data_IF_448994304175
#
_entry.id   IF_448994304175
#
_cell.length_a   1.000
_cell.length_b   1.000
_cell.length_c   1.000
_cell.angle_alpha   90.00
_cell.angle_beta   90.00
_cell.angle_gamma   90.00
#
_symmetry.space_group_name_H-M   'P 1'
#
loop_
_entity.id
_entity.type
_entity.pdbx_description
1 polymer ?
#
# COMPACT_ATOMS: atom_id res chain seq x y z
N UNK A 1 55.14 23.81 14.77
CA UNK A 1 55.23 22.61 14.34
C UNK A 1 55.11 21.60 15.71
N UNK A 2 54.56 21.85 16.36
CA UNK A 2 54.56 21.46 17.87
C UNK A 2 53.28 21.00 18.48
N UNK A 3 51.87 20.79 17.79
CA UNK A 3 50.50 20.34 18.40
C UNK A 3 50.67 19.41 17.68
N UNK A 4 50.59 19.06 16.62
CA UNK A 4 50.21 17.73 15.36
C UNK A 4 50.93 16.75 16.22
N UNK A 5 51.81 16.32 16.91
CA UNK A 5 52.76 15.60 17.39
C UNK A 5 52.36 15.27 19.09
N UNK A 6 51.47 15.49 19.46
CA UNK A 6 50.57 15.47 20.84
C UNK A 6 49.45 14.85 20.40
N UNK A 7 48.64 15.24 19.01
CA UNK A 7 47.11 14.38 18.67
C UNK A 7 47.37 13.02 18.36
N UNK A 8 48.63 12.70 17.73
CA UNK A 8 48.91 11.62 17.05
C UNK A 8 48.97 10.60 17.88
N UNK A 9 50.02 10.99 19.08
CA UNK A 9 50.09 10.00 20.31
C UNK A 9 49.05 9.55 21.15
N UNK A 10 48.44 10.51 21.20
CA UNK A 10 47.02 10.25 22.34
C UNK A 10 46.17 9.58 21.10
N UNK A 11 45.97 9.42 20.00
CA UNK A 11 45.07 7.92 19.58
C UNK A 11 46.20 6.76 18.95
N UNK A 12 46.93 7.15 18.95
CA UNK A 12 47.58 5.43 19.69
C UNK A 12 47.50 5.06 21.28
N UNK A 13 47.29 5.64 21.93
CA UNK A 13 47.20 5.54 23.21
C UNK A 13 45.52 5.18 23.72
N UNK A 14 44.63 4.93 23.01
CA UNK A 14 43.66 4.74 22.56
C UNK A 14 43.84 3.40 22.02
N UNK A 15 44.88 2.50 22.19
CA UNK A 15 45.04 1.54 21.45
C UNK A 15 43.59 0.19 22.05
N UNK A 16 43.27 -0.24 20.94
CA UNK A 16 42.17 -1.06 21.34
C UNK A 16 42.34 -1.83 22.14
N UNK A 17 41.32 -1.67 23.19
CA UNK A 17 40.76 -2.46 24.25
C UNK A 17 40.38 -3.90 23.50
N UNK A 18 41.05 -4.76 23.81
CA UNK A 18 39.97 -5.80 24.03
C UNK A 18 38.56 -5.63 24.66
N UNK A 19 37.72 -6.12 23.70
CA UNK A 19 36.03 -6.14 24.05
C UNK A 19 36.07 -7.30 24.75
N UNK A 20 35.74 -6.78 26.48
CA UNK A 20 35.62 -8.05 27.51
C UNK A 20 34.71 -8.92 27.07
N UNK A 21 35.30 -10.45 26.90
CA UNK A 21 34.35 -11.79 26.49
C UNK A 21 32.85 -11.65 27.06
N UNK A 22 32.35 -11.20 27.75
CA UNK A 22 30.94 -11.18 28.15
C UNK A 22 30.45 -9.79 27.62
N UNK A 23 30.84 -8.83 26.80
CA UNK A 23 30.68 -7.86 25.81
C UNK A 23 30.65 -7.86 24.49
N UNK A 24 31.58 -9.03 23.91
CA UNK A 24 31.52 -9.85 22.74
C UNK A 24 30.21 -10.19 22.79
N UNK A 25 29.59 -9.45 20.75
CA UNK A 25 28.08 -10.45 20.57
C UNK A 25 28.54 -11.74 20.50
N UNK A 26 27.65 -12.86 21.23
CA UNK A 26 27.89 -13.92 20.77
C UNK A 26 28.01 -14.65 19.18
N UNK A 27 29.11 -15.31 18.91
CA UNK A 27 29.01 -15.22 17.52
C UNK A 27 27.81 -16.19 16.67
N UNK A 28 27.12 -15.79 16.05
CA UNK A 28 25.72 -16.06 15.59
C UNK A 28 26.28 -17.46 15.13
N UNK A 29 25.18 -18.44 15.52
CA UNK A 29 25.45 -19.91 15.91
C UNK A 29 25.74 -20.49 13.94
N UNK A 30 26.39 -20.81 14.16
CA UNK A 30 27.16 -20.74 12.81
C UNK A 30 26.72 -22.55 11.89
N UNK A 31 25.68 -22.92 12.44
CA UNK A 31 25.42 -24.16 12.30
C UNK A 31 23.57 -23.70 12.18
N UNK A 32 23.28 -23.22 10.81
CA UNK A 32 21.86 -23.12 10.17
C UNK A 32 22.39 -24.28 9.60
N UNK A 33 21.65 -25.27 9.81
CA UNK A 33 21.42 -26.54 9.13
C UNK A 33 21.03 -25.95 7.82
N UNK A 34 20.99 -26.46 6.79
CA UNK A 34 20.32 -26.04 5.16
C UNK A 34 19.51 -26.70 5.34
N UNK A 35 17.98 -26.61 5.58
CA UNK A 35 16.61 -26.84 5.45
C UNK A 35 16.82 -27.35 3.87
N UNK A 36 16.60 -28.57 3.30
CA UNK A 36 16.88 -29.10 1.69
C UNK A 36 15.52 -28.35 1.77
N UNK A 37 16.27 -27.54 0.38
CA UNK A 37 15.04 -26.96 -0.12
C UNK A 37 14.37 -28.12 -1.34
N UNK A 38 13.10 -28.59 -0.78
CA UNK A 38 11.85 -29.59 -1.71
C UNK A 38 10.84 -28.82 -1.82
N UNK A 39 10.46 -27.95 -1.42
CA UNK A 39 8.80 -27.57 -1.75
C UNK A 39 9.08 -26.00 -1.75
N UNK A 40 7.95 -25.23 -2.05
CA UNK A 40 7.51 -23.97 -2.23
C UNK A 40 8.11 -23.38 -1.38
N UNK A 41 7.54 -23.64 0.30
CA UNK A 41 7.71 -22.97 1.37
C UNK A 41 9.25 -23.21 1.49
N UNK A 42 9.53 -24.36 1.72
CA UNK A 42 11.05 -24.19 2.23
C UNK A 42 12.13 -23.41 0.97
N UNK A 43 11.40 -23.46 -0.24
CA UNK A 43 12.21 -22.33 -1.13
C UNK A 43 12.29 -20.91 -0.92
N UNK A 44 11.02 -20.54 -0.15
CA UNK A 44 10.29 -19.01 0.11
C UNK A 44 11.05 -18.84 1.13
N UNK A 45 11.33 -20.08 2.04
CA UNK A 45 12.16 -19.46 3.45
C UNK A 45 13.92 -19.52 3.28
N UNK A 46 14.05 -20.48 1.94
CA UNK A 46 15.52 -19.85 1.81
C UNK A 46 15.76 -18.66 1.40
N UNK A 47 15.15 -18.06 0.61
CA UNK A 47 14.72 -16.97 -0.17
C UNK A 47 14.74 -15.84 0.89
N UNK A 48 14.06 -15.64 1.67
CA UNK A 48 13.86 -14.94 2.74
C UNK A 48 14.76 -14.24 3.48
N UNK A 49 15.58 -15.40 3.38
CA UNK A 49 17.06 -15.37 4.23
C UNK A 49 16.96 -14.76 5.39
N UNK A 50 15.96 -14.81 6.28
CA UNK A 50 15.82 -14.27 7.72
C UNK A 50 15.31 -12.58 7.81
N UNK A 51 14.90 -12.34 6.41
CA UNK A 51 14.14 -11.24 6.99
C UNK A 51 12.89 -11.05 6.31
N UNK A 52 11.60 -11.21 7.76
CA UNK A 52 10.57 -10.91 7.13
C UNK A 52 9.86 -10.18 6.03
N UNK A 53 10.67 -9.20 5.93
CA UNK A 53 10.20 -8.24 4.67
C UNK A 53 11.00 -8.38 3.31
N UNK A 54 11.80 -9.37 3.19
CA UNK A 54 12.97 -9.58 1.98
C UNK A 54 13.34 -8.70 1.42
N UNK A 55 13.90 -7.86 2.22
CA UNK A 55 14.82 -6.64 2.03
C UNK A 55 15.99 -6.93 1.07
N UNK A 56 16.58 -7.77 1.07
CA UNK A 56 18.05 -8.42 0.88
C UNK A 56 17.45 -10.19 0.73
N UNK A 57 16.68 -10.56 -0.49
CA UNK A 57 16.12 -12.01 -0.86
C UNK A 57 17.44 -12.48 -1.04
N UNK A 58 17.50 -13.89 -0.92
CA UNK A 58 19.02 -14.57 -1.53
C UNK A 58 17.88 -15.58 -3.15
N UNK A 59 19.00 -15.11 -4.06
CA UNK A 59 18.47 -15.86 -5.70
C UNK A 59 18.89 -17.50 -5.07
N UNK A 60 17.72 -17.84 -5.22
CA UNK A 60 18.02 -19.36 -5.36
C UNK A 60 18.35 -20.26 -6.81
N UNK A 61 19.62 -21.21 -7.13
CA UNK A 61 19.20 -21.50 -8.58
C UNK A 61 18.37 -22.21 -9.02
N UNK A 62 18.35 -21.94 -10.84
CA UNK A 62 17.45 -21.87 -11.36
C UNK A 62 16.99 -23.40 -11.56
N UNK A 63 18.37 -24.03 -11.76
CA UNK A 63 18.07 -25.67 -11.80
C UNK A 63 17.89 -26.54 -10.40
N UNK A 64 17.51 -25.75 -9.43
CA UNK A 64 16.59 -26.37 -8.42
C UNK A 64 15.40 -26.26 -8.09
N UNK A 65 15.10 -24.82 -8.66
CA UNK A 65 14.01 -24.59 -8.46
C UNK A 65 12.81 -25.06 -9.63
N UNK A 66 13.31 -25.27 -10.57
CA UNK A 66 12.94 -26.55 -12.04
C UNK A 66 12.73 -27.58 -11.36
N UNK A 67 12.87 -28.31 -10.21
CA UNK A 67 12.53 -28.96 -9.86
C UNK A 67 11.32 -29.52 -8.62
N UNK A 68 10.83 -27.89 -8.52
CA UNK A 68 10.09 -27.81 -7.23
C UNK A 68 8.60 -27.09 -8.21
N UNK A 69 7.49 -27.96 -7.38
CA UNK A 69 6.09 -27.86 -8.17
C UNK A 69 5.61 -26.17 -7.80
N UNK A 70 5.25 -25.55 -8.80
CA UNK A 70 4.44 -23.67 -8.27
C UNK A 70 6.18 -22.93 -7.81
N UNK A 71 7.02 -23.43 -8.37
CA UNK A 71 8.72 -22.37 -7.69
C UNK A 71 8.54 -21.77 -8.97
N UNK A 72 7.73 -21.31 -10.21
CA UNK A 72 8.07 -20.54 -11.40
C UNK A 72 7.95 -19.11 -10.78
N UNK A 73 6.64 -18.89 -10.08
CA UNK A 73 7.16 -16.96 -9.59
C UNK A 73 8.50 -16.46 -8.88
N UNK A 74 9.30 -17.52 -8.51
CA UNK A 74 10.70 -17.95 -7.52
C UNK A 74 11.48 -17.46 -8.65
N UNK A 75 11.50 -18.64 -9.76
CA UNK A 75 12.68 -18.37 -10.83
C UNK A 75 12.38 -17.13 -11.64
N UNK A 76 11.28 -16.49 -11.82
CA UNK A 76 10.51 -15.06 -12.84
C UNK A 76 11.48 -14.26 -11.54
N UNK A 77 11.13 -14.00 -10.15
CA UNK A 77 11.79 -12.77 -9.36
C UNK A 77 13.60 -13.35 -9.57
N UNK A 78 13.67 -14.20 -9.97
CA UNK A 78 15.75 -14.16 -9.92
C UNK A 78 15.80 -14.47 -11.18
N UNK A 79 15.49 -14.35 -12.40
CA UNK A 79 15.60 -14.06 -13.72
C UNK A 79 15.52 -12.05 -13.68
N UNK A 80 14.17 -11.46 -13.26
CA UNK A 80 14.26 -9.33 -12.96
C UNK A 80 15.12 -9.50 -12.33
N UNK A 81 15.57 -10.04 -11.11
CA UNK A 81 16.79 -9.25 -9.78
C UNK A 81 18.00 -9.41 -10.93
N UNK A 82 17.93 -10.23 -11.75
CA UNK A 82 19.61 -10.44 -13.17
C UNK A 82 19.59 -9.34 -14.30
N UNK A 83 17.97 -8.95 -14.48
CA UNK A 83 18.13 -8.02 -15.53
C UNK A 83 17.86 -6.90 -15.47
N UNK A 84 17.16 -6.10 -14.18
CA UNK A 84 16.90 -5.27 -14.05
C UNK A 84 16.58 -4.32 -12.66
N UNK A 85 18.30 -4.92 -12.19
CA UNK A 85 17.81 -4.76 -10.32
C UNK A 85 17.67 -3.32 -10.35
N UNK A 86 17.59 -2.33 -10.86
CA UNK A 86 17.64 -0.57 -11.20
C UNK A 86 16.79 -0.25 -11.53
N UNK A 87 15.84 -0.52 -12.30
CA UNK A 87 14.43 -0.35 -12.63
C UNK A 87 13.39 -0.30 -12.28
N UNK A 88 13.24 0.69 -11.44
CA UNK A 88 11.28 0.30 -10.46
C UNK A 88 10.11 0.32 -12.12
N UNK A 89 10.31 0.68 -12.86
CA UNK A 89 8.92 0.12 -13.84
C UNK A 89 9.10 -1.28 -14.37
N UNK A 90 10.20 -1.84 -14.60
CA UNK A 90 10.50 -3.08 -14.59
C UNK A 90 9.69 -3.86 -13.61
N UNK A 91 10.12 -3.69 -12.25
CA UNK A 91 9.69 -4.21 -11.32
C UNK A 91 8.00 -3.87 -11.01
N UNK A 92 7.66 -3.21 -11.48
CA UNK A 92 6.06 -2.85 -11.02
C UNK A 92 5.13 -3.79 -12.44
N UNK A 93 5.71 -3.49 -12.95
CA UNK A 93 5.49 -4.88 -14.57
C UNK A 93 5.22 -5.86 -14.04
N UNK A 94 6.69 -6.66 -12.99
CA UNK A 94 6.41 -7.85 -12.38
C UNK A 94 5.55 -7.99 -11.94
N UNK A 95 5.04 -6.94 -10.70
CA UNK A 95 3.91 -7.12 -9.84
C UNK A 95 2.71 -7.35 -10.31
N UNK A 96 2.62 -6.36 -11.76
CA UNK A 96 1.26 -6.77 -12.15
C UNK A 96 1.08 -8.17 -12.80
N UNK A 97 2.04 -8.58 -13.25
CA UNK A 97 1.87 -9.73 -14.01
C UNK A 97 2.17 -11.09 -12.92
N UNK A 98 2.62 -11.03 -12.07
CA UNK A 98 2.41 -12.05 -11.23
C UNK A 98 2.07 -11.64 -9.54
N UNK A 99 0.64 -11.39 -9.87
CA UNK A 99 -0.16 -10.73 -8.85
C UNK A 99 -0.69 -12.45 -8.16
N UNK A 100 -1.27 -12.41 -6.98
CA UNK A 100 -1.45 -13.37 -6.07
C UNK A 100 -0.29 -14.77 -5.85
N UNK A 101 0.22 -14.59 -5.79
CA UNK A 101 2.29 -15.04 -5.80
C UNK A 101 3.16 -15.12 -5.01
N UNK A 102 3.76 -15.25 -4.34
CA UNK A 102 5.21 -15.09 -3.30
C UNK A 102 5.45 -14.29 -4.14
N UNK A 103 5.86 -13.84 -5.02
CA UNK A 103 7.10 -13.11 -5.89
C UNK A 103 6.93 -11.39 -5.87
N UNK A 104 5.70 -10.81 -5.39
CA UNK A 104 4.77 -10.17 -5.28
C UNK A 104 5.44 -9.54 -3.83
N UNK A 105 5.27 -10.47 -2.42
CA UNK A 105 6.52 -9.93 -1.52
C UNK A 105 7.31 -9.72 -1.62
N UNK A 106 8.36 -10.23 -2.43
CA UNK A 106 9.66 -10.24 -2.93
C UNK A 106 10.31 -9.55 -3.34
N UNK A 107 9.16 -8.97 -4.27
CA UNK A 107 9.35 -7.95 -5.49
C UNK A 107 9.49 -6.68 -4.37
N UNK A 108 8.55 -6.61 -3.79
CA UNK A 108 7.99 -5.30 -2.58
C UNK A 108 9.39 -4.75 -1.47
N UNK A 109 9.55 -6.52 -1.23
CA UNK A 109 10.93 -6.25 -0.04
C UNK A 109 12.15 -5.94 -1.06
N UNK A 110 12.45 -6.68 -1.70
CA UNK A 110 13.73 -5.97 -2.95
C UNK A 110 13.76 -4.26 -3.26
N UNK A 111 12.19 -3.67 -3.31
CA UNK A 111 12.30 -2.10 -3.56
C UNK A 111 12.00 -1.63 -2.12
N UNK A 112 12.14 -2.27 -1.27
CA UNK A 112 11.81 -1.59 -0.05
C UNK A 112 13.66 -1.38 0.46
N UNK A 113 14.43 -2.60 0.13
CA UNK A 113 16.07 -2.36 0.28
C UNK A 113 16.58 -1.29 -0.49
N UNK A 114 15.76 -0.84 -2.03
CA UNK A 114 16.48 -0.22 -2.56
C UNK A 114 16.03 1.36 -1.90
N UNK A 115 14.81 1.62 -1.19
CA UNK A 115 14.57 3.07 -0.72
C UNK A 115 15.22 3.19 0.60
N UNK A 116 15.87 2.04 1.33
CA UNK A 116 16.53 2.19 2.72
C UNK A 116 17.68 2.55 2.09
N UNK A 117 18.44 2.23 1.10
CA UNK A 117 19.88 3.02 0.89
C UNK A 117 19.45 4.30 0.14
N UNK A 118 18.11 5.17 0.24
CA UNK A 118 18.12 6.19 -0.39
C UNK A 118 17.84 7.13 0.64
N UNK A 119 18.15 6.62 2.10
CA UNK A 119 17.68 7.01 3.78
C UNK A 119 18.62 8.18 3.58
N UNK A 120 20.04 8.60 3.73
CA UNK A 120 21.07 9.27 3.62
C UNK A 120 20.40 10.50 2.78
N UNK A 121 20.51 10.05 1.84
CA UNK A 121 20.02 11.51 0.78
C UNK A 121 18.47 12.25 1.13
N UNK A 122 17.51 11.23 1.71
CA UNK A 122 16.08 11.47 1.49
C UNK A 122 15.96 12.52 3.09
N UNK A 123 17.38 11.98 4.41
CA UNK A 123 17.09 13.18 5.09
C UNK A 123 18.35 14.22 4.82
N UNK A 124 18.52 14.77 3.95
CA UNK A 124 19.34 15.78 3.42
C UNK A 124 18.23 16.55 2.67
N UNK A 125 16.82 16.26 2.00
CA UNK A 125 16.00 16.91 1.61
C UNK A 125 16.08 16.90 0.21
N UNK A 126 17.07 15.44 -0.29
CA UNK A 126 16.96 15.08 -1.69
C UNK A 126 15.79 15.34 -2.15
N UNK A 127 15.48 15.91 -2.84
CA UNK A 127 14.05 15.90 -4.02
C UNK A 127 14.17 14.97 -4.78
N UNK A 128 15.62 14.56 -5.80
CA UNK A 128 15.47 13.32 -6.38
C UNK A 128 15.48 12.55 -5.47
N UNK A 129 15.87 11.75 -4.78
CA UNK A 129 15.65 10.61 -3.60
C UNK A 129 14.53 10.44 -3.17
N UNK A 130 13.55 11.72 -3.29
CA UNK A 130 12.39 11.68 -2.81
C UNK A 130 11.38 10.95 -3.90
N UNK A 131 11.68 11.46 -5.16
CA UNK A 131 10.79 11.28 -6.04
C UNK A 131 11.65 9.31 -6.78
N UNK A 132 12.91 9.07 -6.69
CA UNK A 132 13.46 7.64 -7.01
C UNK A 132 12.24 7.14 -5.96
N UNK A 133 12.46 7.57 -4.64
CA UNK A 133 12.03 6.57 -3.09
C UNK A 133 10.33 6.20 -3.76
N UNK A 134 9.59 7.22 -4.25
CA UNK A 134 8.34 7.10 -4.73
C UNK A 134 7.61 6.07 -5.88
N UNK A 135 8.79 6.32 -6.59
CA UNK A 135 8.79 5.33 -7.74
C UNK A 135 8.96 4.15 -7.42
N UNK A 136 9.86 3.79 -6.37
CA UNK A 136 10.22 1.93 -5.88
C UNK A 136 8.91 2.10 -5.11
N UNK A 137 8.36 2.60 -4.27
CA UNK A 137 7.41 2.63 -3.21
C UNK A 137 6.05 2.96 -4.16
N UNK A 138 5.43 2.67 -5.31
CA UNK A 138 4.15 3.20 -5.95
C UNK A 138 3.97 2.66 -7.20
N UNK A 139 2.93 2.55 -7.89
CA UNK A 139 2.80 2.28 -9.02
C UNK A 139 2.89 3.23 -10.02
N UNK A 140 3.28 4.64 -9.80
CA UNK A 140 3.85 5.54 -10.63
C UNK A 140 4.37 5.25 -11.66
N UNK A 141 4.30 6.09 -12.99
CA UNK A 141 5.19 6.16 -13.69
C UNK A 141 6.15 6.86 -13.93
N UNK A 142 7.47 6.72 -14.40
CA UNK A 142 8.05 7.86 -14.88
C UNK A 142 7.43 8.51 -16.42
N UNK A 143 8.15 9.51 -16.14
CA UNK A 143 7.54 10.39 -16.87
C UNK A 143 8.47 11.77 -17.27
N UNK A 144 8.77 12.12 -18.43
CA UNK A 144 9.58 13.62 -18.20
C UNK A 144 9.24 14.55 -18.13
N UNK A 145 9.94 15.16 -17.01
CA UNK A 145 9.24 16.15 -16.83
C UNK A 145 9.39 18.01 -16.83
N UNK A 146 8.64 18.56 -17.75
CA UNK A 146 9.67 20.01 -18.91
C UNK A 146 9.07 21.00 -17.79
N UNK A 147 9.16 21.07 -16.32
CA UNK A 147 9.13 22.39 -15.22
C UNK A 147 9.80 22.06 -14.02
N UNK A 148 10.40 22.79 -13.97
CA UNK A 148 11.44 23.32 -12.53
C UNK A 148 10.36 22.98 -11.37
N UNK A 149 10.62 21.79 -10.42
CA UNK A 149 10.27 20.92 -9.82
C UNK A 149 9.36 22.02 -8.74
N UNK A 150 8.65 21.57 -7.99
CA UNK A 150 7.66 21.80 -6.74
C UNK A 150 8.99 21.18 -5.61
N UNK A 151 8.89 21.77 -4.53
CA UNK A 151 8.80 20.61 -3.82
C UNK A 151 7.68 20.05 -3.23
N UNK A 152 6.94 18.92 -4.25
CA UNK A 152 6.18 18.63 -4.94
C UNK A 152 5.21 17.32 -3.83
N UNK A 153 6.04 17.14 -2.50
CA UNK A 153 6.15 16.13 -1.95
C UNK A 153 5.33 16.44 -0.45
N UNK A 154 4.86 17.50 -0.63
CA UNK A 154 4.18 18.01 1.11
C UNK A 154 3.23 17.11 2.01
N UNK A 155 2.60 16.18 0.57
CA UNK A 155 1.84 14.75 1.36
C UNK A 155 2.73 13.73 1.67
N UNK A 156 4.20 14.04 1.45
CA UNK A 156 5.39 13.16 2.39
C UNK A 156 6.05 13.54 3.36
N UNK A 157 4.98 14.64 4.31
CA UNK A 157 5.66 15.23 5.27
C UNK A 157 6.64 16.48 4.33
N UNK A 158 6.71 17.77 5.39
CA UNK A 158 7.20 18.41 4.90
C UNK A 158 8.47 19.23 6.03
N UNK A 159 9.92 18.65 6.14
CA UNK A 159 10.56 17.97 5.15
C UNK A 159 9.92 17.05 4.63
N UNK A 160 10.51 15.92 3.67
CA UNK A 160 9.95 14.36 3.81
C UNK A 160 10.67 13.67 4.50
N UNK A 161 9.98 12.70 5.08
CA UNK A 161 10.07 11.86 6.73
C UNK A 161 10.96 10.65 5.88
N UNK A 162 12.19 9.99 6.33
CA UNK A 162 12.24 8.83 5.96
C UNK A 162 11.74 7.73 6.39
N UNK A 163 11.49 7.95 8.13
CA UNK A 163 10.60 7.14 8.33
C UNK A 163 9.39 6.79 7.97
N UNK A 164 8.76 8.02 7.66
CA UNK A 164 7.11 7.77 7.33
C UNK A 164 7.35 6.75 5.12
N UNK A 165 8.58 7.02 4.60
CA UNK A 165 9.10 6.23 3.76
C UNK A 165 9.12 5.08 4.09
N UNK A 166 9.81 4.67 5.16
CA UNK A 166 10.06 3.49 4.87
C UNK A 166 9.36 2.65 5.81
N UNK A 167 8.17 3.33 6.52
CA UNK A 167 6.85 2.47 7.39
C UNK A 167 5.72 2.51 6.36
N UNK A 168 5.76 3.00 5.32
CA UNK A 168 5.38 2.81 4.16
C UNK A 168 5.62 1.70 3.11
N UNK A 169 6.76 1.49 3.10
CA UNK A 169 7.39 0.50 2.06
C UNK A 169 7.28 -0.83 3.03
N UNK A 170 7.61 -0.72 4.53
CA UNK A 170 7.59 -2.10 5.30
C UNK A 170 6.14 -2.75 5.42
N UNK A 171 4.91 -1.76 5.50
CA UNK A 171 3.41 -1.86 5.20
C UNK A 171 3.23 -2.58 3.71
N UNK A 172 3.70 -1.88 2.71
CA UNK A 172 3.76 -2.65 1.28
C UNK A 172 4.50 -3.80 1.09
N UNK A 173 5.42 -3.85 1.61
CA UNK A 173 6.04 -5.40 1.61
C UNK A 173 5.06 -6.04 2.21
N UNK A 174 4.83 -6.20 3.68
CA UNK A 174 4.19 -7.33 4.02
C UNK A 174 2.70 -7.46 3.89
N UNK A 175 1.90 -6.59 2.52
CA UNK A 175 0.78 -6.98 1.88
C UNK A 175 1.56 -7.45 0.47
N UNK A 176 2.52 -7.51 0.13
CA UNK A 176 2.86 -8.23 -0.60
C UNK A 176 2.88 -9.81 -0.54
N UNK A 177 2.97 -10.23 0.37
CA UNK A 177 2.65 -11.08 1.30
C UNK A 177 1.17 -11.91 1.28
N UNK A 178 0.35 -11.04 1.37
CA UNK A 178 -1.08 -10.53 1.47
C UNK A 178 -1.53 -10.73 0.13
N UNK A 179 -0.91 -10.84 -1.13
CA UNK A 179 -1.56 -10.61 -2.07
C UNK A 179 -2.22 -11.69 -3.00
N UNK A 180 -2.55 -12.35 -2.26
CA UNK A 180 -3.32 -14.12 -2.35
C UNK A 180 -3.48 -14.73 -1.42
N UNK A 181 -4.84 -15.48 -1.21
CA UNK A 181 -5.23 -16.57 -0.18
C UNK A 181 -4.38 -17.71 0.24
N UNK A 182 -3.98 -18.43 -1.27
CA UNK A 182 -2.79 -19.18 -0.89
C UNK A 182 -1.58 -19.66 -0.51
N UNK A 183 -0.95 -18.05 -0.25
CA UNK A 183 0.72 -18.08 0.16
C UNK A 183 1.04 -18.99 1.48
N UNK A 184 2.11 -19.43 1.13
CA UNK A 184 2.90 -20.24 2.51
C UNK A 184 3.47 -19.08 3.34
N UNK A 185 2.38 -18.67 4.48
CA UNK A 185 3.11 -17.63 5.09
C UNK A 185 3.84 -18.24 6.72
N UNK A 186 4.21 -19.66 6.51
CA UNK A 186 4.44 -20.47 7.82
C UNK A 186 6.05 -19.45 7.80
N UNK A 187 6.64 -19.08 7.26
CA UNK A 187 7.99 -19.17 7.76
C UNK A 187 7.84 -17.36 7.82
N UNK A 188 7.54 -16.56 7.26
CA UNK A 188 6.96 -15.20 6.97
C UNK A 188 6.58 -15.20 8.41
N UNK A 189 5.58 -15.63 9.50
CA UNK A 189 5.10 -15.17 10.68
C UNK A 189 6.41 -16.12 11.55
N UNK A 190 6.79 -17.08 11.35
CA UNK A 190 8.14 -17.56 12.10
C UNK A 190 9.02 -16.29 12.27
N UNK A 191 9.48 -15.60 11.35
CA UNK A 191 10.67 -14.62 11.22
C UNK A 191 9.94 -13.40 12.28
N UNK A 192 8.57 -13.01 11.88
CA UNK A 192 8.00 -11.87 12.51
C UNK A 192 7.92 -12.04 14.07
N UNK A 193 7.68 -13.53 14.51
CA UNK A 193 7.78 -13.02 16.09
C UNK A 193 8.76 -13.09 16.75
N UNK A 194 9.97 -12.44 15.68
CA UNK A 194 11.63 -12.06 16.60
C UNK A 194 10.96 -10.88 16.65
N UNK A 195 11.58 -10.66 18.37
CA UNK A 195 11.38 -9.20 18.86
C UNK A 195 11.90 -7.90 18.33
N UNK A 196 13.03 -8.34 16.93
CA UNK A 196 13.24 -6.90 16.28
C UNK A 196 11.90 -6.72 15.25
N UNK A 197 11.09 -7.24 15.31
CA UNK A 197 9.91 -7.25 14.61
C UNK A 197 8.51 -6.77 15.15
N UNK A 198 8.22 -6.14 16.62
CA UNK A 198 7.44 -6.60 17.58
C UNK A 198 6.91 -5.24 16.71
N UNK A 199 7.21 -4.26 16.07
CA UNK A 199 6.40 -3.29 15.21
C UNK A 199 5.30 -3.55 14.26
N UNK A 200 6.15 -3.98 13.48
CA UNK A 200 5.64 -5.40 12.77
C UNK A 200 4.46 -5.91 13.01
N UNK A 201 4.73 -6.99 13.62
CA UNK A 201 3.82 -7.90 14.37
C UNK A 201 2.12 -7.18 15.01
N UNK A 202 2.53 -5.21 15.13
CA UNK A 202 1.52 -4.54 15.99
C UNK A 202 0.60 -3.96 15.10
N UNK A 203 1.11 -4.26 13.65
CA UNK A 203 0.43 -3.62 12.26
C UNK A 203 -0.95 -4.87 11.80
N UNK A 204 -1.51 -4.43 10.82
CA UNK A 204 -2.93 -5.03 10.88
C UNK A 204 -2.17 -5.69 10.01
N UNK A 205 -1.59 -6.53 8.98
CA UNK A 205 -0.82 -6.76 8.12
C UNK A 205 -0.20 -7.89 9.16
N UNK A 206 0.37 -7.70 9.93
CA UNK A 206 1.27 -8.55 10.72
C UNK A 206 0.34 -9.26 11.61
N UNK A 207 -0.58 -8.79 12.01
CA UNK A 207 -1.85 -9.83 12.16
C UNK A 207 -1.91 -10.83 11.60
N UNK A 208 -2.33 -10.29 10.63
CA UNK A 208 -3.12 -11.16 9.24
C UNK A 208 -2.23 -12.51 9.19
N UNK A 209 -1.07 -11.91 8.76
CA UNK A 209 -0.13 -13.02 8.93
C UNK A 209 0.12 -14.17 9.86
N UNK A 210 -0.02 -13.61 11.10
CA UNK A 210 0.50 -14.49 11.98
C UNK A 210 -1.21 -15.05 12.57
N UNK A 211 -2.24 -14.64 11.98
CA UNK A 211 -3.44 -15.46 12.60
C UNK A 211 -3.19 -16.47 11.27
N UNK A 212 -3.21 -16.17 10.19
CA UNK A 212 -3.05 -17.05 9.05
C UNK A 212 -2.20 -18.30 9.09
N UNK A 213 -1.00 -18.02 9.55
CA UNK A 213 0.21 -19.11 9.99
C UNK A 213 -0.61 -19.71 11.20
N UNK A 214 -1.33 -19.04 12.38
CA UNK A 214 -1.32 -20.57 13.05
C UNK A 214 -3.10 -20.98 13.20
N UNK A 215 -4.00 -20.89 12.57
CA UNK A 215 -5.26 -20.70 12.35
C UNK A 215 -5.32 -22.44 12.13
N UNK A 216 -6.26 -23.08 13.18
CA UNK A 216 -6.85 -24.62 12.52
C UNK A 216 -7.20 -24.62 11.20
N UNK A 217 -7.47 -25.67 10.13
CA UNK A 217 -7.70 -25.69 9.01
C UNK A 217 -8.95 -26.98 8.83
N UNK A 218 -10.36 -26.35 8.70
CA UNK A 218 -10.63 -24.96 7.95
C UNK A 218 -10.68 -24.18 9.30
N UNK A 219 -10.79 -23.27 9.50
CA UNK A 219 -11.16 -22.21 10.26
C UNK A 219 -12.48 -21.75 10.32
N UNK A 220 -13.03 -21.26 11.43
CA UNK A 220 -14.20 -20.71 11.40
C UNK A 220 -14.34 -19.62 10.38
N UNK A 221 -15.84 -19.60 9.83
CA UNK A 221 -16.15 -18.55 9.14
C UNK A 221 -16.03 -16.95 10.01
N UNK A 222 -15.50 -15.92 9.06
CA UNK A 222 -15.38 -14.68 9.59
C UNK A 222 -16.90 -14.28 9.99
N UNK A 223 -17.00 -12.99 10.84
CA UNK A 223 -18.30 -12.21 10.72
C UNK A 223 -17.90 -10.70 10.56
N UNK A 224 -18.27 -10.28 9.10
CA UNK A 224 -18.72 -9.44 8.19
C UNK A 224 -19.36 -8.36 8.49
N UNK A 225 -20.07 -8.63 9.66
CA UNK A 225 -20.99 -7.23 9.72
C UNK A 225 -21.00 -6.11 9.83
N UNK A 226 -19.85 -5.52 11.01
CA UNK A 226 -18.73 -4.75 11.35
C UNK A 226 -18.31 -3.80 9.58
N UNK A 227 -17.67 -4.81 9.10
CA UNK A 227 -17.34 -4.24 7.25
C UNK A 227 -18.32 -3.68 6.71
N UNK A 228 -19.82 -4.40 6.91
CA UNK A 228 -20.86 -4.17 5.77
C UNK A 228 -21.20 -2.95 6.05
N UNK A 229 -21.66 -2.77 7.35
CA UNK A 229 -22.19 -1.40 8.05
C UNK A 229 -21.07 0.09 7.76
N UNK A 230 -20.13 -0.76 7.82
CA UNK A 230 -18.78 -0.01 7.95
C UNK A 230 -18.49 0.88 6.15
N UNK A 231 -19.05 -0.02 5.19
CA UNK A 231 -18.81 0.37 3.71
C UNK A 231 -20.45 1.46 3.46
N UNK A 232 -21.30 0.52 4.00
CA UNK A 232 -22.41 1.80 3.82
C UNK A 232 -22.53 2.79 4.28
N UNK A 233 -22.00 3.11 5.51
CA UNK A 233 -21.59 4.18 5.97
C UNK A 233 -20.60 4.93 5.52
N UNK A 234 -19.56 4.81 4.80
CA UNK A 234 -18.42 5.21 3.64
C UNK A 234 -19.31 5.78 2.33
N UNK A 235 -20.45 4.78 1.99
CA UNK A 235 -21.53 4.54 0.65
C UNK A 235 -22.43 6.32 0.83
N UNK A 236 -22.86 6.13 1.96
CA UNK A 236 -23.76 7.23 2.60
C UNK A 236 -23.23 8.45 2.76
N UNK A 237 -21.67 8.81 3.11
CA UNK A 237 -21.10 9.68 2.89
C UNK A 237 -20.57 10.36 1.74
N UNK A 238 -20.24 9.32 0.93
CA UNK A 238 -19.67 9.88 -0.50
C UNK A 238 -21.21 10.20 -1.35
N UNK A 239 -22.27 9.93 -0.83
CA UNK A 239 -23.39 10.22 -1.44
C UNK A 239 -24.23 11.76 -1.00
N UNK A 240 -23.20 11.70 0.03
CA UNK A 240 -23.81 13.32 0.86
C UNK A 240 -23.31 14.10 0.29
N UNK A 241 -23.55 14.80 -0.86
CA UNK A 241 -23.52 16.71 -1.84
C UNK A 241 -23.91 17.76 -0.95
N UNK A 242 -25.30 17.84 -0.43
CA UNK A 242 -25.95 18.88 0.16
C UNK A 242 -25.45 19.41 1.76
N UNK A 243 -25.41 20.28 2.07
CA UNK A 243 -24.88 20.42 3.65
C UNK A 243 -25.83 19.93 4.84
N UNK A 244 -27.30 19.47 3.95
CA UNK A 244 -28.45 19.30 4.72
C UNK A 244 -27.53 17.20 5.23
N UNK A 245 -28.05 16.71 3.66
CA UNK A 245 -27.11 15.40 3.42
C UNK A 245 -25.79 14.96 4.66
N UNK A 246 -25.09 16.25 4.37
CA UNK A 246 -23.84 16.20 5.45
C UNK A 246 -24.09 16.19 6.67
N UNK A 247 -24.72 16.93 6.90
CA UNK A 247 -25.31 17.19 8.26
C UNK A 247 -26.05 15.75 9.11
N UNK A 248 -26.86 15.56 8.27
CA UNK A 248 -27.68 14.41 8.39
C UNK A 248 -26.90 12.66 8.86
N UNK A 249 -25.91 12.43 7.94
CA UNK A 249 -24.35 11.72 7.75
C UNK A 249 -23.73 11.90 8.91
N UNK A 250 -23.47 13.23 9.30
CA UNK A 250 -22.85 13.02 11.05
C UNK A 250 -23.72 13.40 12.14
N UNK A 251 -24.81 13.46 12.27
CA UNK A 251 -25.49 13.01 13.31
C UNK A 251 -25.60 11.33 13.15
N UNK A 252 -25.68 11.03 11.98
CA UNK A 252 -25.66 9.33 12.49
C UNK A 252 -24.80 8.62 12.33
N UNK A 253 -23.43 8.93 12.23
CA UNK A 253 -21.80 8.68 12.37
C UNK A 253 -21.82 8.95 14.23
N UNK A 254 -22.20 9.84 14.56
CA UNK A 254 -21.95 10.49 15.81
C UNK A 254 -22.96 9.96 16.51
N UNK A 255 -24.14 9.20 16.21
CA UNK A 255 -25.19 8.76 17.06
C UNK A 255 -24.67 7.07 17.06
N UNK A 256 -23.75 6.73 16.99
CA UNK A 256 -22.86 5.63 16.82
C UNK A 256 -22.14 5.42 18.10
N UNK A 257 -22.28 4.23 19.00
CA UNK A 257 -21.61 4.03 20.26
C UNK A 257 -19.52 4.47 20.31
N UNK A 258 -19.49 5.19 21.19
CA UNK A 258 -18.19 5.39 21.42
C UNK A 258 -17.59 6.65 20.46
N UNK A 259 -18.61 7.37 20.14
CA UNK A 259 -18.31 8.71 19.71
C UNK A 259 -17.79 10.16 20.68
N UNK A 260 -17.05 10.39 20.27
CA UNK A 260 -16.19 11.34 21.30
C UNK A 260 -15.66 12.79 20.48
N UNK A 261 -16.86 13.35 19.95
CA UNK A 261 -16.63 14.78 19.21
C UNK A 261 -15.81 14.82 17.98
N UNK A 262 -15.11 13.47 17.11
CA UNK A 262 -14.48 13.71 16.02
C UNK A 262 -15.26 12.57 15.65
N UNK A 263 -15.21 12.82 14.42
CA UNK A 263 -15.65 11.54 13.09
C UNK A 263 -14.81 10.22 13.69
N UNK A 264 -15.67 9.39 13.94
CA UNK A 264 -15.81 7.71 15.23
C UNK A 264 -15.30 7.29 13.47
N UNK A 265 -15.60 7.11 12.00
CA UNK A 265 -15.30 6.18 11.16
C UNK A 265 -13.99 5.76 11.41
N UNK A 266 -12.82 6.71 10.89
CA UNK A 266 -11.74 6.10 11.29
C UNK A 266 -11.58 5.31 12.09
N UNK A 267 -11.84 5.08 13.35
CA UNK A 267 -11.48 4.57 14.52
C UNK A 267 -12.35 2.81 14.46
N UNK A 268 -13.59 3.22 14.39
CA UNK A 268 -14.61 1.85 13.67
C UNK A 268 -13.90 0.90 12.71
N UNK A 269 -13.48 2.03 11.74
CA UNK A 269 -12.83 1.00 10.47
C UNK A 269 -11.76 0.27 11.03
N UNK A 270 -10.82 0.96 12.19
CA UNK A 270 -9.70 0.32 12.01
C UNK A 270 -9.87 -0.57 13.57
N UNK A 271 -11.10 -0.83 14.64
CA UNK A 271 -11.65 -1.65 15.24
C UNK A 271 -11.86 -3.03 14.64
N UNK A 272 -13.07 -2.75 13.15
CA UNK A 272 -13.52 -3.82 12.37
C UNK A 272 -11.86 -4.38 11.96
N UNK A 273 -10.95 -3.54 11.42
CA UNK A 273 -9.73 -4.19 10.54
C UNK A 273 -9.16 -5.04 12.14
N UNK A 274 -9.15 -4.87 13.30
CA UNK A 274 -8.70 -5.79 14.28
C UNK A 274 -9.38 -6.65 14.55
N UNK A 275 -10.65 -6.74 14.70
CA UNK A 275 -11.68 -8.20 15.10
C UNK A 275 -11.52 -9.02 13.64
N UNK A 276 -11.37 -8.55 12.52
CA UNK A 276 -11.30 -9.25 11.39
C UNK A 276 -9.94 -9.99 11.25
N UNK A 277 -8.86 -9.21 11.57
CA UNK A 277 -7.36 -9.76 11.32
C UNK A 277 -7.08 -10.58 13.07
N UNK A 278 -7.78 -10.95 13.98
CA UNK A 278 -8.01 -12.01 14.42
C UNK A 278 -8.80 -13.30 13.96
N UNK A 279 -9.59 -13.32 13.23
CA UNK A 279 -10.17 -14.01 11.93
C UNK A 279 -9.49 -14.67 11.17
N UNK A 280 -8.26 -14.10 10.69
CA UNK A 280 -7.77 -14.01 9.13
C UNK A 280 -7.39 -15.05 8.84
N UNK A 281 -7.11 -16.06 10.23
CA UNK A 281 -7.84 -17.76 9.67
C UNK A 281 -8.11 -18.23 8.76
N UNK A 282 -9.20 -17.46 8.33
CA UNK A 282 -10.41 -17.52 7.41
C UNK A 282 -10.03 -16.31 6.10
N UNK A 283 -10.09 -17.13 4.81
CA UNK A 283 -10.13 -16.07 3.72
C UNK A 283 -10.92 -14.42 3.85
N UNK A 284 -11.78 -14.78 3.78
CA UNK A 284 -12.67 -13.32 4.14
C UNK A 284 -12.37 -12.55 5.64
N UNK A 285 -12.16 -13.21 6.46
CA UNK A 285 -11.24 -12.65 7.69
C UNK A 285 -10.08 -11.63 7.41
N UNK A 286 -9.29 -12.52 6.44
CA UNK A 286 -7.76 -11.93 5.94
C UNK A 286 -8.02 -10.33 5.34
N UNK A 287 -9.02 -10.71 4.07
CA UNK A 287 -9.35 -10.26 2.93
C UNK A 287 -10.29 -8.85 3.49
N UNK A 288 -11.30 -8.87 4.32
CA UNK A 288 -11.76 -8.37 5.20
C UNK A 288 -11.00 -6.95 6.04
N UNK A 289 -10.52 -7.52 7.01
CA UNK A 289 -9.15 -6.77 7.77
C UNK A 289 -8.59 -5.91 6.83
N UNK A 290 -8.08 -6.41 5.45
CA UNK A 290 -7.46 -5.76 4.26
C UNK A 290 -8.14 -4.50 3.84
N UNK A 291 -9.56 -5.07 3.62
CA UNK A 291 -10.66 -3.76 3.46
C UNK A 291 -10.72 -2.86 4.69
N UNK A 292 -11.22 -3.05 5.47
CA UNK A 292 -11.17 -2.36 6.61
C UNK A 292 -10.25 -1.57 7.09
N UNK A 293 -8.83 -1.50 6.80
CA UNK A 293 -7.58 -1.01 7.61
C UNK A 293 -7.11 -0.16 6.04
N UNK A 294 -7.38 -0.51 4.69
CA UNK A 294 -7.56 0.32 3.15
C UNK A 294 -8.67 1.52 3.64
N UNK A 295 -9.77 1.37 4.14
CA UNK A 295 -10.62 2.42 4.35
C UNK A 295 -10.89 2.98 5.69
N UNK A 296 -9.78 2.76 6.86
CA UNK A 296 -9.76 3.46 7.48
C UNK A 296 -8.65 4.22 7.56
N UNK A 297 -7.54 4.35 6.58
CA UNK A 297 -6.60 4.86 6.20
C UNK A 297 -6.88 6.31 5.16
N UNK A 298 -8.34 5.77 4.57
CA UNK A 298 -8.60 6.36 3.34
C UNK A 298 -9.29 7.58 4.22
N UNK A 299 -10.27 7.52 5.30
CA UNK A 299 -10.84 8.44 6.03
C UNK A 299 -10.07 9.28 6.57
N UNK A 300 -8.71 8.94 7.23
CA UNK A 300 -7.82 10.00 7.59
C UNK A 300 -7.20 10.92 6.89
N UNK A 301 -7.43 12.48 7.21
CA UNK A 301 -7.23 13.36 6.27
C UNK A 301 -5.70 13.65 6.34
N UNK A 302 -4.83 12.47 6.87
CA UNK A 302 -3.18 12.89 7.52
C UNK A 302 -2.35 12.44 5.74
N UNK A 303 -1.42 13.08 5.68
CA UNK A 303 -0.30 12.74 4.71
C UNK A 303 0.08 11.32 4.43
N UNK A 304 -0.59 10.41 3.94
CA UNK A 304 -0.69 8.92 3.88
C UNK A 304 -0.30 8.98 2.51
N UNK A 305 1.00 7.89 2.21
CA UNK A 305 0.79 7.15 1.63
C UNK A 305 -0.15 6.45 -0.21
N UNK A 306 0.64 6.25 -1.22
CA UNK A 306 0.10 6.44 -2.84
C UNK A 306 -0.82 4.50 -2.59
N UNK A 307 -1.22 4.15 -1.65
CA UNK A 307 -1.14 2.60 -0.92
C UNK A 307 -2.07 2.15 -0.77
N UNK A 308 -3.59 3.05 -0.29
CA UNK A 308 -4.80 2.72 0.23
C UNK A 308 -5.36 2.07 -0.53
N UNK A 309 -5.84 2.67 -1.74
CA UNK A 309 -6.96 1.56 -2.71
C UNK A 309 -5.92 0.43 -3.68
N UNK A 310 -4.46 0.35 -3.55
CA UNK A 310 -3.94 -0.85 -3.68
C UNK A 310 -4.47 -1.94 -2.60
N UNK A 311 -4.42 -1.27 -1.49
CA UNK A 311 -4.79 -2.55 -0.05
C UNK A 311 -6.77 -2.79 -0.35
N UNK A 312 -7.45 -1.81 -0.60
CA UNK A 312 -8.97 -2.23 -1.06
C UNK A 312 -9.04 -3.15 -2.20
N UNK A 313 -7.72 -2.86 -3.43
CA UNK A 313 -7.71 -3.89 -4.51
C UNK A 313 -7.18 -5.03 -4.25
N UNK A 314 -6.07 -5.09 -3.24
CA UNK A 314 -5.82 -6.72 -2.80
C UNK A 314 -6.54 -7.35 -1.62
N UNK A 315 -7.43 -6.74 -0.93
CA UNK A 315 -8.77 -7.53 -0.44
C UNK A 315 -9.79 -8.17 -1.43
N UNK A 316 -9.98 -7.65 -2.76
CA UNK A 316 -10.98 -8.65 -3.39
C UNK A 316 -10.71 -9.63 -4.15
N UNK A 317 -8.89 -10.12 -3.66
CA UNK A 317 -8.73 -11.32 -4.33
C UNK A 317 -8.97 -12.43 -3.00
N UNK A 318 -9.42 -12.30 -2.37
CA UNK A 318 -9.51 -13.03 -1.35
C UNK A 318 -11.11 -14.30 -1.02
N UNK A 319 -12.23 -13.30 -1.82
CA UNK A 319 -13.66 -14.00 -2.04
C UNK A 319 -14.09 -13.24 -3.00
N UNK A 320 -15.29 -14.18 -3.65
CA UNK A 320 -15.92 -13.32 -4.53
C UNK A 320 -16.62 -12.19 -3.82
N UNK A 321 -17.25 -12.29 -2.72
CA UNK A 321 -17.77 -11.19 -1.94
C UNK A 321 -16.90 -10.23 -1.81
N UNK A 322 -15.86 -10.53 -1.30
CA UNK A 322 -15.02 -9.28 -0.85
C UNK A 322 -14.60 -8.68 -2.44
N UNK A 323 -14.50 -9.35 -3.66
CA UNK A 323 -14.29 -8.42 -4.82
C UNK A 323 -15.74 -7.35 -4.56
N UNK A 324 -16.55 -7.92 -4.90
CA UNK A 324 -17.78 -6.73 -4.79
C UNK A 324 -17.42 -5.36 -4.18
N UNK A 325 -16.98 -5.78 -2.80
CA UNK A 325 -16.96 -4.87 -1.26
C UNK A 325 -15.89 -3.73 -1.70
N UNK A 326 -14.96 -4.82 -2.28
CA UNK A 326 -13.80 -4.06 -3.03
C UNK A 326 -13.76 -3.29 -3.89
N UNK A 327 -14.65 -3.36 -4.88
CA UNK A 327 -14.96 -2.81 -6.18
C UNK A 327 -16.16 -1.55 -5.94
N UNK A 328 -16.95 -1.86 -4.47
CA UNK A 328 -17.57 -0.26 -4.19
C UNK A 328 -17.12 0.76 -3.39
N UNK A 329 -15.86 0.07 -2.47
CA UNK A 329 -15.02 0.68 -1.66
C UNK A 329 -13.94 1.36 -2.53
N UNK A 330 -13.70 0.92 -3.52
CA UNK A 330 -12.50 1.66 -5.04
C UNK A 330 -13.86 2.69 -5.46
N UNK A 331 -14.99 2.13 -5.55
CA UNK A 331 -15.60 3.34 -6.23
C UNK A 331 -15.81 4.91 -5.00
N UNK A 332 -16.12 4.46 -4.40
CA UNK A 332 -16.06 5.47 -3.09
C UNK A 332 -15.13 6.56 -2.98
N UNK A 333 -13.48 5.55 -3.02
CA UNK A 333 -12.24 6.74 -2.92
C UNK A 333 -12.49 7.47 -3.92
N UNK A 334 -12.57 6.80 -5.54
CA UNK A 334 -12.53 7.71 -6.39
C UNK A 334 -13.59 8.46 -6.57
N UNK A 335 -14.84 8.64 -5.82
CA UNK A 335 -16.11 9.45 -5.78
C UNK A 335 -15.47 10.84 -4.83
N UNK A 336 -14.64 10.51 -3.65
CA UNK A 336 -14.29 11.22 -2.98
C UNK A 336 -13.25 12.02 -3.19
N UNK A 337 -12.44 11.52 -4.27
CA UNK A 337 -11.13 11.54 -4.44
C UNK A 337 -11.60 13.07 -5.58
N UNK A 338 -12.43 12.75 -6.96
CA UNK A 338 -13.00 13.55 -7.38
C UNK A 338 -13.42 14.88 -7.10
N UNK A 339 -14.53 14.79 -5.52
CA UNK A 339 -15.51 15.45 -5.64
C UNK A 339 -14.31 16.53 -4.51
N UNK A 340 -13.48 16.09 -4.08
CA UNK A 340 -11.96 16.92 -3.58
C UNK A 340 -11.30 17.51 -4.17
N UNK A 341 -11.28 16.92 -5.76
CA UNK A 341 -10.41 17.56 -6.82
C UNK A 341 -11.42 18.97 -7.31
N UNK A 342 -12.49 19.16 -7.06
CA UNK A 342 -13.56 19.74 -7.61
C UNK A 342 -13.75 20.99 -7.01
N UNK A 343 -13.45 20.33 -5.09
CA UNK A 343 -13.93 21.61 -4.34
C UNK A 343 -11.84 22.22 -3.69
N UNK A 344 -10.93 21.21 -4.23
CA UNK A 344 -9.75 22.45 -4.23
C UNK A 344 -9.53 22.87 -6.19
N UNK A 345 -10.36 23.15 -6.65
CA UNK A 345 -9.83 23.57 -8.05
C UNK A 345 -10.73 25.23 -7.52
N UNK A 346 -12.27 25.14 -6.46
CA UNK A 346 -12.47 26.33 -6.20
C UNK A 346 -12.03 26.78 -5.24
N UNK A 347 -11.15 26.24 -4.49
CA UNK A 347 -10.49 26.99 -3.61
C UNK A 347 -9.26 27.28 -3.75
N UNK A 348 -8.17 26.72 -4.57
CA UNK A 348 -6.52 27.14 -5.15
C UNK A 348 -5.93 26.35 -4.41
N UNK A 349 -6.57 25.17 -4.03
CA UNK A 349 -6.22 23.74 -3.47
C UNK A 349 -5.95 22.85 -4.30
N UNK A 350 -5.31 22.72 -5.62
CA UNK A 350 -5.28 21.45 -6.53
C UNK A 350 -4.50 20.59 -6.24
N UNK A 351 -2.87 21.39 -5.84
CA UNK A 351 -1.94 20.19 -5.64
C UNK A 351 -2.58 19.23 -4.22
N UNK A 352 -3.65 19.79 -3.32
CA UNK A 352 -3.83 18.95 -2.26
C UNK A 352 -4.61 17.70 -2.43
N UNK A 353 -5.10 17.80 -3.32
CA UNK A 353 -6.50 17.01 -3.94
C UNK A 353 -5.14 15.61 -4.66
N UNK A 354 -4.41 16.23 -5.86
CA UNK A 354 -4.00 15.08 -6.57
C UNK A 354 -3.58 14.10 -5.92
N UNK A 355 -3.10 13.51 -4.66
CA UNK A 355 -2.57 12.44 -4.13
C UNK A 355 -3.52 11.36 -3.99
N UNK A 356 -4.89 11.83 -3.02
CA UNK A 356 -5.77 10.67 -3.41
C UNK A 356 -6.52 10.52 -4.33
N UNK A 357 -6.63 11.57 -5.44
CA UNK A 357 -6.36 11.24 -7.09
C UNK A 357 -5.95 10.31 -7.60
N UNK A 358 -4.38 10.48 -7.36
CA UNK A 358 -3.81 9.38 -7.78
C UNK A 358 -3.55 8.20 -7.57
N UNK A 359 -3.72 8.02 -5.37
CA UNK A 359 -3.95 6.56 -4.99
C UNK A 359 -5.09 6.01 -5.57
N UNK A 360 -6.20 6.79 -6.21
CA UNK A 360 -7.86 6.25 -6.38
C UNK A 360 -7.78 5.25 -7.64
N UNK A 361 -6.32 6.42 -8.50
CA UNK A 361 -6.74 5.96 -9.42
C UNK A 361 -5.81 4.24 -9.75
N UNK A 362 -4.75 4.35 -9.33
CA UNK A 362 -3.62 3.26 -8.91
C UNK A 362 -4.30 1.88 -8.33
N UNK A 363 -5.39 2.02 -7.30
CA UNK A 363 -5.72 1.14 -6.85
C UNK A 363 -6.69 0.38 -8.11
N UNK A 364 -7.13 1.47 -8.76
CA UNK A 364 -7.67 0.84 -9.60
C UNK A 364 -6.98 -0.04 -10.66
N UNK A 365 -5.85 -0.16 -11.34
CA UNK A 365 -4.80 -0.46 -12.08
C UNK A 365 -4.55 0.55 -13.23
N UNK A 366 -4.79 1.43 -12.31
CA UNK A 366 -5.18 2.91 -13.72
C UNK A 366 -3.66 3.68 -14.08
N UNK A 367 -3.17 3.94 -15.17
CA UNK A 367 -1.64 4.48 -15.46
C UNK A 367 -1.72 5.77 -14.72
N UNK A 368 -0.75 6.21 -13.78
CA UNK A 368 -0.59 7.84 -12.84
C UNK A 368 0.75 7.55 -13.18
N UNK A 369 1.29 8.74 -14.04
CA UNK A 369 2.22 9.18 -14.17
C UNK A 369 2.90 10.45 -12.75
N UNK A 370 4.11 10.45 -12.21
CA UNK A 370 4.24 10.75 -11.32
C UNK A 370 4.73 11.93 -11.52
N UNK A 371 4.59 13.28 -13.15
CA UNK A 371 4.34 14.32 -13.32
C UNK A 371 3.10 15.04 -12.67
N UNK A 372 2.33 13.79 -12.39
CA UNK A 372 1.05 14.93 -11.65
C UNK A 372 1.10 15.07 -10.89
N UNK A 373 1.84 14.18 -9.46
CA UNK A 373 1.56 15.04 -8.32
C UNK A 373 2.72 16.13 -8.01
N UNK A 374 3.85 16.16 -9.39
CA UNK A 374 4.81 17.41 -9.53
C UNK A 374 3.79 18.51 -9.83
N UNK A 375 2.73 18.23 -10.19
CA UNK A 375 1.48 20.14 -10.51
C UNK A 375 1.74 20.77 -9.08
N UNK A 376 1.49 22.04 -9.33
CA UNK A 376 1.41 22.77 -8.34
C UNK A 376 -0.46 23.40 -8.95
N UNK A 377 -0.57 23.26 -10.34
CA UNK A 377 -1.56 24.33 -10.46
C UNK A 377 -2.68 23.46 -11.67
N UNK A 378 -3.74 23.86 -11.94
CA UNK A 378 -4.76 23.44 -12.57
C UNK A 378 -4.23 23.97 -14.40
N UNK A 379 -2.84 23.22 -15.06
CA UNK A 379 -2.26 23.52 -15.94
C UNK A 379 -2.33 22.24 -17.03
N UNK A 380 -2.64 22.73 -18.38
CA UNK A 380 -2.72 21.90 -19.70
C UNK A 380 -1.72 20.46 -19.17
N UNK A 381 -0.83 20.48 -18.78
CA UNK A 381 -0.16 19.58 -18.59
C UNK A 381 -0.83 18.26 -17.37
N UNK A 382 -1.65 18.88 -16.68
CA UNK A 382 -2.06 18.47 -15.55
C UNK A 382 -3.33 17.47 -15.80
N UNK A 383 -4.15 18.23 -16.52
CA UNK A 383 -5.33 17.63 -17.60
C UNK A 383 -4.96 16.89 -18.17
N UNK A 384 -3.95 16.66 -19.13
CA UNK A 384 -3.66 15.73 -20.22
C UNK A 384 -3.20 14.36 -19.57
N UNK A 385 -2.29 14.49 -18.53
CA UNK A 385 -2.11 13.40 -17.40
C UNK A 385 -3.60 12.63 -16.97
N UNK A 386 -4.39 13.83 -16.70
CA UNK A 386 -5.63 13.03 -15.85
C UNK A 386 -6.55 12.29 -17.31
N UNK A 387 -6.85 12.95 -18.24
CA UNK A 387 -6.87 12.43 -19.19
C UNK A 387 -7.23 10.77 -19.81
N UNK A 388 -5.48 11.34 -20.00
CA UNK A 388 -5.02 9.82 -20.27
C UNK A 388 -4.95 8.70 -19.23
N UNK A 389 -4.83 9.25 -17.74
CA UNK A 389 -5.23 7.78 -16.76
C UNK A 389 -6.72 7.50 -16.63
N UNK A 390 -7.27 7.83 -17.30
CA UNK A 390 -8.55 7.51 -17.25
C UNK A 390 -8.63 6.60 -18.67
N UNK A 391 -8.26 6.70 -19.37
CA UNK A 391 -7.89 6.12 -20.95
C UNK A 391 -9.25 6.63 -21.70
N UNK A 392 -9.62 8.07 -21.35
CA UNK A 392 -10.22 8.94 -22.15
C UNK A 392 -9.19 9.64 -23.42
N UNK A 393 -9.87 9.96 -24.27
CA UNK A 393 -9.04 10.57 -25.40
C UNK A 393 -8.12 12.05 -24.87
N UNK A 394 -7.01 12.43 -25.19
CA UNK A 394 -6.34 13.92 -24.45
C UNK A 394 -6.98 14.51 -24.71
N UNK A 395 -7.53 14.98 -23.66
CA UNK A 395 -8.01 16.48 -23.38
C UNK A 395 -6.91 17.15 -22.46
N UNK A 396 -7.06 18.84 -23.03
CA UNK A 396 -6.40 19.68 -22.22
C UNK A 396 -6.63 20.82 -21.41
N UNK A 397 -8.31 20.35 -20.99
CA UNK A 397 -8.91 21.56 -19.96
C UNK A 397 -9.35 20.65 -19.12
N UNK A 398 -9.77 21.65 -18.52
CA UNK A 398 -10.08 21.02 -16.92
C UNK A 398 -11.70 20.63 -17.06
N UNK A 399 -12.70 21.11 -18.13
CA UNK A 399 -13.76 20.23 -18.01
C UNK A 399 -13.54 18.68 -19.02
N UNK A 400 -13.01 18.84 -19.87
CA UNK A 400 -12.36 17.48 -20.40
C UNK A 400 -12.11 16.19 -19.33
N UNK A 401 -11.25 16.83 -18.24
CA UNK A 401 -10.78 16.44 -17.35
C UNK A 401 -11.55 15.73 -16.24
N UNK A 402 -12.16 16.46 -15.72
CA UNK A 402 -13.71 16.65 -14.89
C UNK A 402 -14.79 15.34 -15.87
N UNK A 403 -15.17 15.46 -16.85
CA UNK A 403 -16.04 14.48 -18.12
C UNK A 403 -15.70 13.51 -17.50
N UNK A 404 -14.03 13.50 -17.70
CA UNK A 404 -13.60 12.04 -17.94
C UNK A 404 -13.48 11.43 -16.74
N UNK A 405 -13.35 11.92 -15.03
CA UNK A 405 -13.39 11.77 -14.38
C UNK A 405 -14.67 11.26 -13.76
N UNK A 406 -15.72 12.04 -13.76
CA UNK A 406 -17.05 11.76 -13.48
C UNK A 406 -17.39 10.54 -14.66
N UNK A 407 -17.36 10.59 -15.47
CA UNK A 407 -17.51 9.74 -16.50
C UNK A 407 -16.67 8.62 -16.24
N UNK A 408 -15.40 7.58 -15.68
CA UNK A 408 -15.24 7.06 -14.97
C UNK A 408 -16.26 6.48 -13.62
N UNK A 409 -16.54 7.37 -13.13
CA UNK A 409 -17.26 7.42 -11.55
C UNK A 409 -18.64 6.99 -12.09
N UNK A 410 -19.29 7.28 -13.05
CA UNK A 410 -20.22 6.56 -13.41
C UNK A 410 -20.50 5.80 -14.16
N UNK A 411 -19.45 4.96 -14.91
CA UNK A 411 -19.20 3.69 -15.61
C UNK A 411 -19.27 2.59 -14.35
N UNK A 412 -18.40 3.03 -13.33
CA UNK A 412 -18.08 2.16 -12.32
C UNK A 412 -19.55 1.60 -11.08
N UNK A 413 -20.08 2.78 -11.32
CA UNK A 413 -21.50 3.06 -10.53
C UNK A 413 -22.62 1.97 -10.85
N UNK A 414 -22.68 2.45 -12.30
CA UNK A 414 -23.39 1.47 -13.58
C UNK A 414 -23.28 0.35 -13.59
N UNK A 415 -21.62 -0.27 -13.76
CA UNK A 415 -21.70 -1.53 -13.38
C UNK A 415 -21.64 -2.50 -11.64
N UNK A 416 -21.90 -1.70 -11.11
CA UNK A 416 -22.35 -1.47 -9.51
C UNK A 416 -23.88 -1.73 -10.05
N UNK A 417 -24.51 -1.12 -10.01
CA UNK A 417 -25.83 -0.96 -9.76
C UNK A 417 -26.45 -2.50 -10.95
N UNK A 418 -25.43 -3.00 -11.78
CA UNK A 418 -26.38 -4.10 -12.54
C UNK A 418 -25.62 -5.56 -11.90
N UNK A 419 -24.91 -5.35 -10.68
CA UNK A 419 -24.50 -6.36 -9.66
C UNK A 419 -25.57 -7.48 -9.09
N UNK A 420 -25.64 -8.82 -9.27
CA UNK A 420 -26.70 -9.25 -8.47
C UNK A 420 -26.53 -9.48 -7.15
N UNK A 421 -25.38 -9.18 -7.00
CA UNK A 421 -24.99 -9.84 -5.17
C UNK A 421 -25.04 -9.06 -4.48
N UNK A 422 -25.57 -7.07 -4.95
CA UNK A 422 -24.98 -6.33 -4.51
C UNK A 422 -26.14 -6.17 -2.76
N UNK A 423 -25.26 -6.01 -2.09
CA UNK A 423 -26.53 -5.62 -0.86
C UNK A 423 -27.90 -4.65 -0.89
N UNK A 424 -29.07 -5.10 -1.00
CA UNK A 424 -30.03 -4.55 -0.87
C UNK A 424 -30.07 -2.60 -0.42
N UNK A 425 -29.65 -2.89 0.79
CA UNK A 425 -29.69 -1.44 1.99
C UNK A 425 -28.10 -0.47 0.91
N UNK A 426 -27.63 -0.80 -0.16
CA UNK A 426 -26.74 -0.23 -0.69
C UNK A 426 -27.15 0.64 -2.17
N UNK A 427 -28.11 -0.76 -2.78
CA UNK A 427 -28.43 0.06 -4.02
C UNK A 427 -29.08 1.55 -3.89
N UNK A 428 -29.53 1.81 -3.00
CA UNK A 428 -30.59 3.63 -3.13
C UNK A 428 -29.34 4.72 -2.75
N UNK A 429 -28.18 4.46 -2.50
CA UNK A 429 -27.19 5.03 -2.22
C UNK A 429 -25.86 5.04 -3.92
N UNK A 430 -25.72 4.27 -4.34
CA UNK A 430 -25.49 3.66 -5.69
C UNK A 430 -25.86 4.39 -6.48
N UNK A 431 -27.33 4.29 -6.70
CA UNK A 431 -27.87 4.48 -8.03
C UNK A 431 -28.34 6.10 -6.90
N UNK A 432 -27.97 6.64 -6.35
CA UNK A 432 -28.07 8.28 -6.18
C UNK A 432 -26.83 9.10 -6.70
N UNK A 433 -25.33 8.27 -6.32
CA UNK A 433 -23.93 8.44 -6.84
C UNK A 433 -24.18 8.49 -8.21
N UNK A 434 -24.69 7.49 -9.01
CA UNK A 434 -24.84 7.44 -10.23
C UNK A 434 -25.97 8.33 -11.00
N UNK A 435 -26.77 8.80 -10.21
CA UNK A 435 -27.42 10.07 -10.94
C UNK A 435 -26.28 11.54 -11.11
N UNK A 436 -25.84 11.42 -10.03
CA UNK A 436 -25.18 12.91 -9.71
C UNK A 436 -23.42 12.84 -10.49
N UNK A 437 -23.17 11.89 -10.54
CA UNK A 437 -22.29 11.20 -11.26
C UNK A 437 -21.91 11.80 -12.92
N UNK A 438 -23.45 11.88 -13.42
CA UNK A 438 -23.71 11.67 -14.98
C UNK A 438 -23.10 12.47 -15.57
N UNK A 439 -22.14 12.81 -16.40
CA UNK A 439 -21.33 13.48 -16.77
C UNK A 439 -21.97 15.01 -17.93
#
# INVERSE_FOLDING_TARGET
>A
MTTLSAALLLLFACGVREIPEHLKPDAPPSTVMSVPVVDLPTALAATLNGDPLARRPSVLNDALLATIPDAEPLRAFGALTRAAPSDPAAWSAFERERRGTVAVGLARGWRLGAVESMIGPLTQGDEAAARAALLWLSGLRDAPTLTVPYSPWFFLGDPVSPEMMRAMGERWALRGFLDGPGLPLDELARLLRSTTYDRLTSEIEGQIILSRASAPRPAPPADLSGLERLIGLCLERATADSDKEQAAHRDRVMSLPGATGADPLPADARAVAQALAAQAGDDEGAGGALLAVGLARWLVTSPEALDRADTLAAAGRFSPRLKLWADVALTVTLKDAVDRLEVGLKHERFAEALPRLADALLGLGLPVDISLLERRAPIHGAWLSITRATGRPDGTTQDEALLALRGLVHARLSALAAHPELPPDWAPWIARAQRRAKP
#
